data_IF_246285198279
#
_entry.id   IF_246285198279
#
_cell.length_a   1.000
_cell.length_b   1.000
_cell.length_c   1.000
_cell.angle_alpha   90.00
_cell.angle_beta   90.00
_cell.angle_gamma   90.00
#
_symmetry.space_group_name_H-M   'P 1'
#
loop_
_entity.id
_entity.type
_entity.pdbx_description
1 polymer ?
#
# COMPACT_ATOMS: atom_id res chain seq x y z
N UNK A 1 16.24 -7.80 0.97
CA UNK A 1 15.63 -8.30 0.51
C UNK A 1 15.26 -9.48 0.46
N UNK A 2 15.66 -10.58 -0.12
CA UNK A 2 15.89 -12.05 -0.38
C UNK A 2 14.82 -12.73 1.42
N UNK A 3 15.47 -12.23 2.58
CA UNK A 3 15.60 -12.45 3.72
C UNK A 3 14.08 -12.17 4.43
N UNK A 4 13.19 -10.33 3.95
CA UNK A 4 12.56 -9.82 4.14
C UNK A 4 11.35 -10.81 3.34
N UNK A 5 11.18 -10.66 1.65
CA UNK A 5 10.37 -12.15 0.93
C UNK A 5 9.92 -12.87 1.37
N UNK A 6 11.06 -14.19 2.19
CA UNK A 6 11.06 -15.16 3.36
C UNK A 6 10.02 -15.85 4.06
N UNK A 7 10.27 -13.84 4.80
CA UNK A 7 9.43 -13.49 6.53
C UNK A 7 7.88 -13.65 5.74
N UNK A 8 8.09 -12.32 5.05
CA UNK A 8 6.63 -12.23 4.26
C UNK A 8 5.59 -13.48 3.60
N UNK A 9 6.48 -13.92 2.85
CA UNK A 9 5.60 -15.70 2.53
C UNK A 9 5.76 -16.39 3.34
N UNK A 10 6.25 -16.43 4.28
CA UNK A 10 5.63 -17.89 5.45
C UNK A 10 4.76 -17.23 6.59
N UNK A 11 4.53 -16.03 6.76
CA UNK A 11 3.81 -15.44 7.64
C UNK A 11 2.16 -15.09 6.72
N UNK A 12 2.40 -15.76 5.07
CA UNK A 12 1.36 -15.76 4.20
C UNK A 12 0.87 -13.78 4.51
N UNK A 13 1.10 -12.59 4.61
CA UNK A 13 0.99 -11.44 4.50
C UNK A 13 0.40 -11.08 3.54
N UNK A 14 -0.13 -10.36 3.09
CA UNK A 14 -0.42 -9.28 1.39
C UNK A 14 0.42 -8.42 1.77
N UNK A 15 1.03 -8.62 0.59
CA UNK A 15 2.07 -7.33 0.13
C UNK A 15 1.46 -5.95 -0.89
N UNK A 16 1.02 -5.01 -0.02
CA UNK A 16 0.57 -3.62 -0.68
C UNK A 16 1.81 -2.56 -1.17
N UNK A 17 2.30 -2.71 -2.62
CA UNK A 17 3.32 -1.23 -2.89
C UNK A 17 2.27 -0.24 -2.87
N UNK A 18 3.35 1.07 -3.15
CA UNK A 18 2.34 2.65 -3.59
C UNK A 18 3.17 2.87 -4.42
N UNK A 19 2.26 3.40 -6.26
CA UNK A 19 3.18 3.94 -6.79
C UNK A 19 2.28 5.20 -7.77
N UNK A 20 2.78 5.86 -8.15
CA UNK A 20 1.91 7.11 -8.62
C UNK A 20 1.50 6.54 -9.97
N UNK A 21 1.92 5.62 -10.87
CA UNK A 21 1.70 4.90 -12.18
C UNK A 21 0.70 3.93 -11.85
N UNK A 22 0.52 3.30 -10.95
CA UNK A 22 -0.76 2.38 -10.71
C UNK A 22 -2.03 2.78 -10.87
N UNK A 23 -3.02 1.72 -11.61
CA UNK A 23 -4.35 2.15 -11.87
C UNK A 23 -5.11 1.97 -11.08
N UNK A 24 -4.61 1.19 -9.50
CA UNK A 24 -5.89 0.74 -8.85
C UNK A 24 -5.53 1.84 -7.52
N UNK A 25 -7.09 2.71 -7.38
CA UNK A 25 -7.01 3.47 -6.50
C UNK A 25 -6.39 2.90 -5.26
N UNK A 26 -6.17 3.99 -4.11
CA UNK A 26 -6.20 3.14 -2.58
C UNK A 26 -6.93 2.70 -2.03
N UNK A 27 -8.52 3.40 -2.18
CA UNK A 27 -9.88 2.86 -1.50
C UNK A 27 -10.40 2.11 -2.03
N UNK A 28 -9.98 1.40 -2.89
CA UNK A 28 -10.20 0.31 -3.99
C UNK A 28 -10.15 -0.84 -3.38
N UNK A 29 -8.48 -0.90 -2.78
CA UNK A 29 -8.31 -2.27 -2.68
C UNK A 29 -8.93 -3.16 -1.35
N UNK A 30 -8.53 -4.14 -1.21
CA UNK A 30 -9.42 -4.92 -0.27
C UNK A 30 -8.26 -5.48 0.69
N UNK A 31 -7.49 -5.01 2.14
CA UNK A 31 -6.66 -4.42 2.72
C UNK A 31 -6.96 -6.16 4.01
N UNK A 32 -6.41 -6.81 3.70
CA UNK A 32 -6.42 -8.37 3.79
C UNK A 32 -5.28 -8.25 4.98
N UNK A 33 -5.70 -8.84 6.23
CA UNK A 33 -4.63 -9.06 7.43
C UNK A 33 -4.25 -10.76 7.07
N UNK A 34 -3.09 -11.37 7.40
CA UNK A 34 -1.72 -10.04 7.86
C UNK A 34 -1.17 -9.25 6.54
N UNK A 35 -0.87 -7.89 6.65
CA UNK A 35 -0.41 -6.99 5.35
C UNK A 35 0.95 -6.58 5.96
N UNK A 36 1.99 -6.23 5.18
CA UNK A 36 2.74 -5.42 4.53
C UNK A 36 2.49 -4.05 3.76
N UNK A 37 2.60 -3.24 4.70
CA UNK A 37 2.45 -1.75 3.47
C UNK A 37 3.85 -1.55 2.63
N UNK A 38 4.57 -1.24 1.77
CA UNK A 38 5.54 -0.76 1.07
C UNK A 38 5.18 0.30 0.49
N UNK A 39 6.64 1.11 0.93
CA UNK A 39 6.24 2.51 0.38
C UNK A 39 7.68 3.17 0.01
N UNK A 40 7.32 3.50 -1.38
CA UNK A 40 8.59 3.92 -2.24
C UNK A 40 9.54 5.30 -1.86
N UNK A 41 10.40 5.49 -2.08
CA UNK A 41 11.28 6.73 -2.24
C UNK A 41 10.65 8.06 -2.64
N UNK A 42 10.98 9.06 -2.13
CA UNK A 42 10.59 10.31 -2.76
C UNK A 42 10.70 10.57 -4.11
N UNK A 43 11.64 10.07 -4.46
CA UNK A 43 12.98 10.12 -6.16
C UNK A 43 12.57 9.22 -6.71
N UNK A 44 12.09 8.05 -6.35
CA UNK A 44 12.40 6.91 -7.19
C UNK A 44 11.26 5.99 -6.81
N UNK A 45 10.15 5.74 -6.62
CA UNK A 45 9.56 4.99 -5.77
C UNK A 45 9.51 4.26 -5.50
N UNK A 46 8.72 2.67 -5.85
CA UNK A 46 9.72 1.43 -5.35
C UNK A 46 10.60 0.92 -6.71
N UNK A 47 11.19 0.21 -6.63
CA UNK A 47 11.59 -0.21 -7.91
C UNK A 47 10.80 -1.50 -8.80
N UNK A 48 11.42 -1.37 -9.53
CA UNK A 48 10.06 -2.24 -10.32
C UNK A 48 10.54 -3.88 -9.93
N UNK A 49 11.80 -4.35 -9.84
CA UNK A 49 12.03 -5.31 -8.79
C UNK A 49 10.72 -5.86 -7.81
N UNK A 50 10.32 -4.59 -7.16
CA UNK A 50 9.82 -4.98 -5.85
C UNK A 50 8.16 -4.96 -6.11
N UNK A 51 7.89 -3.67 -7.03
CA UNK A 51 6.58 -3.62 -7.44
C UNK A 51 5.79 -4.73 -8.46
N UNK A 52 6.82 -5.52 -9.01
CA UNK A 52 6.15 -6.95 -9.59
C UNK A 52 6.34 -7.97 -7.96
N UNK A 53 6.35 -7.43 -7.00
CA UNK A 53 6.19 -8.94 -6.10
C UNK A 53 5.34 -8.39 -4.98
N UNK A 54 5.17 -7.40 -5.71
CA UNK A 54 3.42 -7.02 -4.73
C UNK A 54 1.94 -7.63 -5.11
N UNK A 55 1.24 -7.86 -4.16
CA UNK A 55 -0.23 -8.53 -4.53
C UNK A 55 -0.76 -7.61 -5.23
N UNK A 56 -1.03 -6.36 -4.79
CA UNK A 56 -1.61 -4.87 -4.94
C UNK A 56 -0.39 -3.57 -5.17
N UNK A 57 -0.65 -2.93 -6.02
CA UNK A 57 0.46 -1.52 -5.81
C UNK A 57 -1.29 -0.64 -6.14
N UNK A 58 -0.82 0.41 -5.14
CA UNK A 58 -2.13 1.81 -4.72
C UNK A 58 -1.53 2.50 -5.48
N UNK A 59 -2.60 3.24 -5.58
CA UNK A 59 -2.33 5.04 -6.34
C UNK A 59 -2.79 5.88 -5.36
N UNK A 60 -2.42 6.85 -4.58
CA UNK A 60 -3.16 8.13 -4.12
C UNK A 60 -3.87 8.79 -5.52
N UNK A 61 -5.06 9.12 -5.67
CA UNK A 61 -5.08 10.14 -6.30
C UNK A 61 -4.55 11.71 -6.68
N UNK A 62 -3.91 12.05 -7.21
CA UNK A 62 -3.59 13.22 -7.03
C UNK A 62 -4.06 14.27 -8.25
N UNK A 63 -4.53 15.58 -7.56
CA UNK A 63 -5.69 16.64 -8.26
C UNK A 63 -4.49 17.65 -8.51
N UNK A 64 -4.11 18.38 -9.57
CA UNK A 64 -3.76 19.47 -10.16
C UNK A 64 -2.55 19.16 -10.66
N UNK A 65 -1.27 20.25 -9.89
CA UNK A 65 0.57 20.16 -10.58
C UNK A 65 0.99 19.33 -10.13
N UNK A 66 0.81 18.42 -8.93
CA UNK A 66 1.80 18.21 -8.23
C UNK A 66 1.58 16.92 -8.86
N UNK A 67 2.99 16.49 -8.58
CA UNK A 67 3.23 14.79 -8.97
C UNK A 67 3.18 13.55 -8.19
N UNK A 68 3.44 14.09 -7.05
CA UNK A 68 3.24 13.16 -5.65
C UNK A 68 2.81 13.92 -4.73
N UNK A 69 2.65 13.13 -3.10
CA UNK A 69 2.39 13.48 -2.16
C UNK A 69 4.21 13.91 -1.02
N UNK A 70 4.67 14.41 -0.12
CA UNK A 70 5.63 13.80 0.52
C UNK A 70 5.55 12.55 1.14
N UNK A 71 6.02 11.59 1.27
CA UNK A 71 6.24 10.50 1.61
C UNK A 71 5.65 9.99 3.04
N UNK A 72 5.77 10.64 3.96
CA UNK A 72 4.95 10.72 5.42
C UNK A 72 3.42 11.00 5.24
N UNK A 73 3.22 11.84 4.52
CA UNK A 73 1.60 12.40 3.99
C UNK A 73 0.78 10.98 3.13
N UNK A 74 1.94 10.43 2.43
CA UNK A 74 1.10 9.55 1.85
C UNK A 74 1.07 8.05 2.95
N UNK A 75 2.13 8.06 3.23
CA UNK A 75 2.40 6.79 4.43
C UNK A 75 0.84 6.92 5.20
N UNK A 76 0.77 7.93 5.92
CA UNK A 76 0.05 8.71 6.67
C UNK A 76 -1.69 8.01 6.39
N UNK A 77 -2.29 8.88 4.98
CA UNK A 77 -3.16 8.40 4.27
C UNK A 77 -3.49 7.06 4.01
N UNK A 78 -2.33 6.27 3.46
CA UNK A 78 -2.65 4.96 3.38
C UNK A 78 -3.09 3.98 4.72
N UNK A 79 -2.31 4.26 5.78
CA UNK A 79 -2.17 3.74 6.77
C UNK A 79 -3.79 3.84 7.13
N UNK A 80 -4.27 5.57 7.07
CA UNK A 80 -5.54 5.28 7.46
C UNK A 80 -6.39 4.97 7.07
N UNK A 81 -6.60 4.57 5.47
CA UNK A 81 -7.79 3.69 4.86
C UNK A 81 -7.37 2.37 5.01
N UNK A 82 -6.65 1.77 5.54
CA UNK A 82 -6.24 0.36 6.07
C UNK A 82 -6.98 0.13 7.22
N UNK A 83 -6.84 1.29 8.33
CA UNK A 83 -7.77 0.94 8.94
C UNK A 83 -9.49 1.35 9.58
N UNK A 84 -9.41 2.12 8.58
CA UNK A 84 -10.56 2.50 8.04
C UNK A 84 -11.86 1.55 8.03
N UNK A 85 -10.92 0.59 6.85
CA UNK A 85 -11.70 -0.69 6.32
C UNK A 85 -11.73 -1.70 7.53
N UNK A 86 -10.89 -1.66 8.55
CA UNK A 86 -10.56 -2.83 9.63
C UNK A 86 -11.59 -1.88 10.72
N UNK A 87 -11.49 -0.85 10.70
CA UNK A 87 -13.06 -0.74 11.73
C UNK A 87 -14.60 -0.79 11.14
N UNK A 88 -14.84 -0.49 10.05
CA UNK A 88 -15.89 -0.87 9.12
C UNK A 88 -16.13 -2.29 9.52
N UNK A 89 -15.40 -2.99 9.04
CA UNK A 89 -15.69 -4.61 9.22
C UNK A 89 -15.74 -5.25 10.51
N UNK A 90 -15.31 -4.14 12.09
CA UNK A 90 -16.31 -4.60 13.21
C UNK A 90 -17.72 -4.27 13.51
N UNK A 91 -17.82 -3.08 12.67
CA UNK A 91 -19.17 -2.45 12.85
C UNK A 91 -20.38 -3.39 12.06
N UNK A 92 -20.02 -4.00 11.13
CA UNK A 92 -20.49 -4.83 10.67
C UNK A 92 -21.13 -6.09 11.27
N UNK A 93 -20.17 -6.76 11.92
CA UNK A 93 -20.35 -7.65 13.07
C UNK A 93 -20.53 -7.85 14.50
N UNK A 94 -20.98 -6.48 14.68
CA UNK A 94 -21.42 -6.39 15.81
C UNK A 94 -23.74 -6.14 15.91
#
# INVERSE_FOLDING_TARGET
WHAFQTWQQNAQMMLVGTSDHASADYQSITYQRPLTLLMGSERHGLSSEIEATCHEIARIPMEGRSDSLNLAVATAVMLYEIYNQSRKLVTIKS
#
